data_IF_693984660605
#
_entry.id   IF_693984660605
#
_cell.length_a   1.000
_cell.length_b   1.000
_cell.length_c   1.000
_cell.angle_alpha   90.00
_cell.angle_beta   90.00
_cell.angle_gamma   90.00
#
_symmetry.space_group_name_H-M   'P 1'
#
loop_
_entity.id
_entity.type
_entity.pdbx_description
1 polymer ?
#
# COMPACT_ATOMS: atom_id res chain seq x y z
N UNK A 1 -2.61 5.57 -1.63
CA UNK A 1 -3.21 4.57 -1.39
C UNK A 1 -4.41 4.62 -1.17
N UNK A 2 -5.59 4.75 -0.02
CA UNK A 2 -6.88 4.50 -0.10
C UNK A 2 -7.52 5.29 -0.89
N UNK A 3 -7.97 6.49 -2.11
CA UNK A 3 -8.16 7.24 -2.99
C UNK A 3 -7.86 6.20 -4.61
N UNK A 4 -6.77 5.17 -4.88
CA UNK A 4 -6.61 4.15 -5.38
C UNK A 4 -7.52 3.00 -5.27
N UNK A 5 -7.93 2.73 -3.64
CA UNK A 5 -8.40 1.16 -3.80
C UNK A 5 -9.58 1.48 -3.90
N UNK A 6 -10.29 3.00 -3.47
CA UNK A 6 -12.11 3.41 -3.62
C UNK A 6 -11.86 3.23 -5.07
N UNK A 7 -11.16 3.96 -6.23
CA UNK A 7 -11.46 4.01 -7.22
C UNK A 7 -11.07 2.66 -8.07
N UNK A 8 -10.84 1.71 -7.17
CA UNK A 8 -10.46 -0.01 -7.85
C UNK A 8 -11.99 -0.38 -7.66
N UNK A 9 -12.29 -0.25 -5.98
CA UNK A 9 -13.37 -1.22 -6.00
C UNK A 9 -14.66 -0.58 -6.56
N UNK A 10 -14.45 0.63 -6.53
CA UNK A 10 -15.85 1.69 -7.71
C UNK A 10 -16.04 1.18 -8.85
N UNK A 11 -14.98 1.35 -10.05
CA UNK A 11 -14.64 0.60 -11.29
C UNK A 11 -15.31 -1.05 -11.23
N UNK A 12 -14.85 -1.52 -10.47
CA UNK A 12 -15.37 -3.03 -9.87
C UNK A 12 -16.71 -3.12 -9.96
N UNK A 13 -17.57 -2.03 -9.51
CA UNK A 13 -18.83 -2.40 -9.38
C UNK A 13 -19.56 -2.23 -7.76
N UNK A 14 -18.71 -2.43 -6.70
CA UNK A 14 -19.13 -2.19 -5.42
C UNK A 14 -19.67 -0.86 -5.19
N UNK A 15 -20.49 -0.92 -4.14
CA UNK A 15 -21.04 0.50 -3.48
C UNK A 15 -19.81 0.62 -2.51
N UNK A 16 -19.09 1.39 -2.51
CA UNK A 16 -18.21 2.25 -1.43
C UNK A 16 -18.40 3.38 -0.69
N UNK A 17 -18.28 2.95 0.84
CA UNK A 17 -17.96 4.72 1.28
C UNK A 17 -16.50 4.33 2.01
N UNK A 18 -16.08 5.88 1.73
CA UNK A 18 -14.74 6.28 1.48
C UNK A 18 -14.82 7.23 2.93
N UNK A 19 -14.11 6.75 3.39
CA UNK A 19 -13.75 7.99 5.26
C UNK A 19 -12.68 7.70 5.33
N UNK A 20 -12.66 9.14 5.68
CA UNK A 20 -11.37 9.78 6.32
C UNK A 20 -12.01 11.13 7.57
N UNK A 21 -11.14 11.19 8.32
CA UNK A 21 -11.25 11.73 9.26
C UNK A 21 -10.99 13.15 8.63
N UNK A 22 -10.16 13.98 8.34
CA UNK A 22 -9.90 15.00 7.09
C UNK A 22 -10.61 15.12 6.06
N UNK A 23 -11.24 16.36 6.41
CA UNK A 23 -11.96 16.83 4.96
C UNK A 23 -11.13 17.44 4.19
N UNK A 24 -9.88 17.56 4.18
CA UNK A 24 -8.89 17.92 2.82
C UNK A 24 -8.63 16.80 2.20
N UNK A 25 -8.20 15.51 3.26
CA UNK A 25 -7.48 14.33 2.34
C UNK A 25 -8.89 13.62 2.03
N UNK A 26 -10.17 13.69 2.44
CA UNK A 26 -11.57 13.01 1.74
C UNK A 26 -11.54 14.28 0.28
N UNK A 27 -11.47 15.56 -0.03
CA UNK A 27 -11.13 16.46 -1.21
C UNK A 27 -10.34 16.01 -2.03
N UNK A 28 -9.20 16.18 -1.33
CA UNK A 28 -7.83 14.85 -2.47
C UNK A 28 -8.39 13.84 -3.17
N UNK A 29 -8.41 13.03 -2.08
CA UNK A 29 -9.24 11.92 -2.77
C UNK A 29 -10.44 11.54 -4.23
N UNK A 30 -11.14 12.58 -3.42
CA UNK A 30 -12.02 12.97 -4.68
C UNK A 30 -11.56 13.22 -5.99
N UNK A 31 -11.02 14.47 -5.76
CA UNK A 31 -10.03 14.47 -7.28
C UNK A 31 -8.92 13.79 -7.85
N UNK A 32 -8.14 13.27 -6.95
CA UNK A 32 -7.09 11.96 -7.50
C UNK A 32 -8.16 10.90 -8.37
N UNK A 33 -9.53 10.34 -7.46
CA UNK A 33 -9.90 9.60 -7.89
C UNK A 33 -11.05 9.50 -9.65
N UNK A 34 -11.90 10.70 -9.54
CA UNK A 34 -11.70 11.49 -10.77
C UNK A 34 -11.41 11.60 -11.69
N UNK A 35 -9.83 12.25 -11.88
CA UNK A 35 -8.79 12.04 -12.59
C UNK A 35 -8.58 11.08 -13.02
N UNK A 36 -8.49 9.92 -12.46
CA UNK A 36 -8.20 8.32 -12.37
C UNK A 36 -9.15 7.95 -13.45
N UNK A 37 -10.37 7.96 -13.21
CA UNK A 37 -11.65 7.78 -13.99
C UNK A 37 -11.63 8.36 -15.32
N UNK A 38 -11.37 9.59 -15.65
CA UNK A 38 -11.54 10.14 -16.61
C UNK A 38 -10.09 9.71 -17.45
N UNK A 39 -8.96 9.46 -17.13
CA UNK A 39 -7.75 8.79 -17.74
C UNK A 39 -7.95 7.31 -18.19
N UNK A 40 -8.64 6.28 -17.47
CA UNK A 40 -9.08 5.37 -18.12
C UNK A 40 -10.52 5.18 -19.39
N UNK A 41 -11.54 6.55 -19.33
CA UNK A 41 -11.87 6.47 -19.89
C UNK A 41 -11.53 6.91 -21.04
N UNK A 42 -10.19 8.07 -21.50
CA UNK A 42 -9.88 8.55 -22.56
C UNK A 42 -8.40 7.45 -22.87
N UNK A 43 -8.43 6.92 -22.38
CA UNK A 43 -7.76 5.06 -22.77
C UNK A 43 -8.42 4.17 -23.19
N UNK A 44 -10.00 4.26 -23.07
CA UNK A 44 -10.56 3.22 -24.10
C UNK A 44 -10.95 2.31 -22.98
N UNK A 45 -10.96 2.40 -21.78
CA UNK A 45 -10.98 0.99 -20.92
C UNK A 45 -12.84 0.76 -20.67
N UNK A 46 -13.19 2.09 -20.48
CA UNK A 46 -14.90 2.61 -20.37
C UNK A 46 -14.98 3.98 -20.84
N UNK A 47 -16.67 3.85 -21.10
CA UNK A 47 -16.83 5.19 -21.47
C UNK A 47 -17.17 6.62 -20.32
N UNK A 48 -17.06 7.66 -20.86
CA UNK A 48 -17.56 8.75 -19.76
C UNK A 48 -18.65 8.53 -19.13
N UNK A 49 -19.87 8.40 -19.74
CA UNK A 49 -21.10 7.62 -18.76
C UNK A 49 -20.70 6.29 -17.97
N UNK A 50 -20.04 5.25 -18.30
CA UNK A 50 -19.31 4.49 -17.45
C UNK A 50 -18.65 4.97 -16.34
N UNK A 51 -17.65 5.97 -16.50
CA UNK A 51 -16.98 6.56 -15.44
C UNK A 51 -17.77 7.28 -14.67
N UNK A 52 -18.59 8.01 -15.25
CA UNK A 52 -19.42 8.63 -13.84
C UNK A 52 -20.85 8.06 -13.14
N UNK A 53 -21.11 6.72 -13.61
CA UNK A 53 -21.43 5.35 -13.01
C UNK A 53 -20.90 4.95 -12.33
N UNK A 54 -19.32 4.98 -12.39
CA UNK A 54 -18.49 4.33 -11.35
C UNK A 54 -17.75 4.76 -10.19
N UNK A 55 -17.94 6.64 -10.71
CA UNK A 55 -18.10 7.42 -9.66
C UNK A 55 -19.15 7.53 -8.75
N UNK A 56 -20.37 7.72 -9.44
CA UNK A 56 -21.62 7.74 -8.30
C UNK A 56 -21.91 6.24 -7.53
N UNK A 57 -21.18 5.50 -7.47
CA UNK A 57 -20.64 4.17 -6.89
C UNK A 57 -20.09 4.69 -5.27
N UNK A 58 -19.50 5.65 -5.08
CA UNK A 58 -18.63 6.23 -4.17
C UNK A 58 -19.57 6.95 -3.11
N UNK A 59 -19.45 6.89 -1.58
CA UNK A 59 -20.15 7.58 -0.67
C UNK A 59 -19.02 8.41 -0.09
N UNK A 60 -18.76 9.23 0.20
CA UNK A 60 -17.58 10.09 0.67
C UNK A 60 -18.03 10.76 2.02
N UNK A 61 -17.53 10.33 3.15
CA UNK A 61 -17.88 10.52 4.68
C UNK A 61 -16.86 11.41 5.66
N UNK A 62 -17.15 11.90 6.41
CA UNK A 62 -16.21 12.24 7.34
C UNK A 62 -16.17 11.48 8.72
N UNK A 63 -17.79 10.55 8.85
CA UNK A 63 -18.37 9.69 9.82
C UNK A 63 -18.37 8.50 9.58
N UNK A 64 -17.10 7.91 10.35
CA UNK A 64 -17.07 6.69 10.52
C UNK A 64 -18.34 5.52 11.07
N UNK A 65 -19.26 6.23 11.49
CA UNK A 65 -20.28 5.73 11.96
C UNK A 65 -21.32 5.31 11.13
N UNK A 66 -21.00 5.82 9.72
CA UNK A 66 -21.62 5.19 8.08
C UNK A 66 -21.03 3.87 7.58
N UNK A 67 -20.26 3.52 8.35
CA UNK A 67 -19.65 1.97 8.10
C UNK A 67 -20.30 0.89 8.71
N UNK A 68 -20.98 1.27 9.50
CA UNK A 68 -21.87 0.28 10.33
C UNK A 68 -22.48 -0.72 9.75
N UNK A 69 -22.78 -0.69 8.51
CA UNK A 69 -23.38 -1.30 7.37
C UNK A 69 -22.34 -2.27 6.66
N UNK A 70 -21.05 -1.77 7.14
CA UNK A 70 -20.10 -2.44 5.49
C UNK A 70 -19.95 -3.81 6.21
N UNK A 71 -19.86 -4.91 5.19
CA UNK A 71 -19.28 -6.24 5.26
C UNK A 71 -18.11 -6.34 5.38
N UNK A 72 -17.34 -5.59 4.45
CA UNK A 72 -15.97 -5.81 4.82
C UNK A 72 -15.10 -3.96 4.76
N UNK A 73 -14.42 -3.75 5.54
CA UNK A 73 -13.52 -2.63 5.70
C UNK A 73 -12.27 -2.72 5.15
N UNK A 74 -11.68 -2.16 4.21
CA UNK A 74 -9.94 -1.85 3.81
C UNK A 74 -9.74 -0.96 4.73
N UNK A 75 -8.59 -1.03 5.83
CA UNK A 75 -8.30 0.14 6.18
C UNK A 75 -6.62 0.23 5.92
N UNK A 76 -6.72 1.86 4.90
CA UNK A 76 -5.45 2.02 4.07
C UNK A 76 -5.06 3.50 5.13
N UNK A 77 -5.23 3.96 6.28
CA UNK A 77 -4.58 4.95 7.05
C UNK A 77 -3.16 5.09 7.05
N UNK A 78 -2.50 6.09 7.34
CA UNK A 78 -1.13 6.50 7.85
C UNK A 78 -0.52 4.91 8.45
N UNK A 79 1.14 4.71 8.12
CA UNK A 79 1.86 3.41 8.41
C UNK A 79 2.49 3.58 9.78
N UNK A 80 1.25 3.64 10.86
CA UNK A 80 1.82 3.82 12.37
C UNK A 80 1.05 2.99 12.83
N UNK A 81 1.82 1.99 13.93
CA UNK A 81 1.06 0.99 14.34
C UNK A 81 -0.17 1.63 15.51
N UNK A 82 0.40 2.54 16.34
CA UNK A 82 -0.89 3.13 17.15
C UNK A 82 -1.90 3.50 16.40
N UNK A 83 -2.28 4.35 15.66
CA UNK A 83 -3.15 4.97 14.81
C UNK A 83 -4.01 3.53 14.22
N UNK A 84 -3.19 2.75 13.40
CA UNK A 84 -3.82 1.85 13.15
C UNK A 84 -4.87 1.01 14.10
N UNK A 85 -3.99 0.55 14.88
CA UNK A 85 -4.53 -0.49 16.27
C UNK A 85 -5.92 0.14 16.88
N UNK A 86 -5.59 1.72 17.07
CA UNK A 86 -6.82 2.42 17.44
C UNK A 86 -7.88 2.53 16.28
N UNK A 87 -7.57 2.62 15.31
CA UNK A 87 -8.67 2.20 13.94
C UNK A 87 -9.51 1.05 13.85
N UNK A 88 -8.47 -0.17 14.11
CA UNK A 88 -9.22 -1.22 14.30
C UNK A 88 -9.53 -1.62 15.32
N UNK A 89 -9.37 -0.62 16.49
CA UNK A 89 -10.08 -1.12 17.89
C UNK A 89 -11.93 -0.42 17.18
N UNK A 90 -11.57 0.78 17.00
CA UNK A 90 -12.55 1.26 16.48
C UNK A 90 -13.96 0.86 15.50
N UNK A 91 -13.56 0.08 14.82
CA UNK A 91 -14.32 -0.34 13.57
C UNK A 91 -14.67 -1.89 14.45
N UNK A 92 -14.05 -2.22 14.90
CA UNK A 92 -14.15 -3.76 15.35
C UNK A 92 -15.63 -3.45 16.44
N UNK A 93 -15.46 -2.36 17.74
CA UNK A 93 -16.34 -1.67 18.24
C UNK A 93 -18.01 -1.32 17.39
N UNK A 94 -17.73 -1.13 15.81
CA UNK A 94 -18.90 -0.70 15.16
C UNK A 94 -19.41 -1.40 13.83
N UNK A 95 -18.88 -2.26 13.61
CA UNK A 95 -18.77 -3.61 12.50
C UNK A 95 -19.58 -4.33 13.03
N UNK A 96 -20.65 -4.69 12.15
CA UNK A 96 -21.43 -5.97 12.59
C UNK A 96 -20.54 -7.29 12.52
N UNK A 97 -20.86 -8.27 13.58
CA UNK A 97 -20.07 -9.61 13.63
C UNK A 97 -19.70 -9.96 12.66
N UNK A 98 -20.02 -10.35 11.58
CA UNK A 98 -19.52 -11.18 10.80
C UNK A 98 -18.72 -10.42 9.63
N UNK A 99 -18.73 -9.02 10.03
CA UNK A 99 -17.56 -7.91 8.81
C UNK A 99 -16.28 -8.19 8.72
N UNK A 100 -15.34 -8.42 8.03
CA UNK A 100 -14.13 -8.67 8.04
C UNK A 100 -13.67 -6.96 8.30
N UNK A 101 -11.96 -7.12 8.82
CA UNK A 101 -11.81 -5.92 8.35
C UNK A 101 -9.90 -6.29 7.72
N UNK A 102 -9.71 -5.98 6.87
CA UNK A 102 -8.37 -6.00 6.28
C UNK A 102 -7.41 -4.47 6.33
N UNK A 103 -6.37 -5.30 6.44
CA UNK A 103 -5.74 -3.78 6.27
C UNK A 103 -4.58 -3.55 5.13
N UNK A 104 -4.42 -2.67 4.71
CA UNK A 104 -3.00 -2.12 3.56
C UNK A 104 -1.88 -2.17 3.65
N UNK A 105 -1.35 -2.48 5.18
CA UNK A 105 -0.13 -2.18 5.96
C UNK A 105 0.62 -2.89 5.13
N UNK A 106 1.77 -2.10 4.85
CA UNK A 106 3.04 -3.09 3.99
C UNK A 106 4.17 -3.35 5.34
N UNK A 107 3.92 -3.28 5.90
CA UNK A 107 5.08 -3.86 7.21
C UNK A 107 4.81 -4.09 8.74
N UNK A 108 3.58 -3.51 9.03
CA UNK A 108 3.51 -3.88 10.67
C UNK A 108 3.16 -5.38 10.20
N UNK A 109 2.99 -6.03 11.21
CA UNK A 109 2.85 -7.81 11.35
C UNK A 109 1.30 -7.76 11.68
N UNK A 110 0.69 -8.69 11.18
CA UNK A 110 -0.64 -8.63 10.99
C UNK A 110 -1.12 -8.94 12.72
N UNK A 111 -0.64 -9.91 13.21
CA UNK A 111 -0.91 -9.97 14.72
C UNK A 111 -0.89 -8.74 15.08
N UNK A 112 -0.11 -7.99 15.13
CA UNK A 112 -0.24 -7.17 16.11
C UNK A 112 -1.27 -5.85 16.03
N UNK A 113 -1.75 -5.87 14.70
CA UNK A 113 -3.27 -5.14 14.47
C UNK A 113 -4.08 -6.01 14.47
N UNK A 114 -4.52 -7.47 14.48
CA UNK A 114 -5.31 -8.10 14.94
C UNK A 114 -5.76 -7.79 16.28
N UNK A 115 -4.85 -8.05 17.27
CA UNK A 115 -4.74 -7.95 18.67
C UNK A 115 -5.61 -7.13 19.39
N UNK A 116 -5.93 -5.73 18.69
CA UNK A 116 -6.40 -5.01 18.82
C UNK A 116 -7.66 -4.92 18.80
N UNK A 117 -8.50 -5.63 18.09
CA UNK A 117 -9.81 -6.70 18.04
C UNK A 117 -10.29 -7.45 18.68
N UNK A 118 -11.37 -7.78 19.04
CA UNK A 118 -12.54 -9.04 19.65
C UNK A 118 -12.78 -10.36 18.61
N UNK A 119 -11.74 -9.67 16.84
CA UNK A 119 -12.30 -10.77 16.21
C UNK A 119 -11.36 -10.76 15.26
N UNK A 120 -9.96 -11.14 16.06
CA UNK A 120 -8.89 -11.33 15.47
C UNK A 120 -8.74 -12.35 14.18
N UNK A 121 -9.78 -13.34 14.57
CA UNK A 121 -10.11 -14.38 13.24
C UNK A 121 -10.53 -13.76 11.49
N UNK A 122 -10.91 -12.66 11.73
CA UNK A 122 -11.36 -11.73 10.82
C UNK A 122 -10.87 -10.26 10.22
N UNK A 123 -9.64 -10.55 10.34
CA UNK A 123 -8.24 -10.01 10.22
C UNK A 123 -7.45 -10.31 9.31
N UNK A 124 -7.28 -9.58 8.09
CA UNK A 124 -6.02 -9.93 7.23
C UNK A 124 -5.65 -8.67 6.67
N UNK A 125 -4.60 -9.52 5.65
CA UNK A 125 -4.13 -7.81 5.17
C UNK A 125 -4.38 -7.75 3.47
N UNK A 126 -4.31 -6.74 3.18
CA UNK A 126 -4.91 -6.89 1.81
C UNK A 126 -4.09 -5.65 1.29
N UNK A 127 -2.33 -6.13 0.76
CA UNK A 127 -1.47 -5.28 0.62
C UNK A 127 -1.58 -5.04 -1.35
N UNK A 128 -2.03 -4.10 -1.48
CA UNK A 128 -1.95 -3.13 -2.79
C UNK A 128 -0.74 -2.68 -3.32
N UNK A 129 -0.55 -2.76 -4.73
CA UNK A 129 0.53 -1.85 -4.99
C UNK A 129 0.00 -0.86 -5.79
N UNK A 130 1.16 0.18 -5.59
CA UNK A 130 0.77 1.27 -6.73
C UNK A 130 1.15 1.56 -7.70
N UNK A 131 0.04 2.01 -8.67
CA UNK A 131 -1.34 2.39 -8.54
C UNK A 131 -2.42 0.98 -8.68
N UNK A 132 -3.16 1.28 -7.63
CA UNK A 132 -4.13 -0.02 -7.54
C UNK A 132 -5.09 -0.52 -8.40
N UNK A 133 -5.33 0.66 -9.02
CA UNK A 133 -6.03 0.06 -10.29
C UNK A 133 -5.53 -0.18 -11.42
N UNK A 134 -3.98 -0.28 -11.40
CA UNK A 134 -3.04 -0.48 -12.86
C UNK A 134 -2.79 -1.97 -12.14
N UNK A 135 -1.79 -2.01 -10.73
CA UNK A 135 -1.51 -3.31 -10.20
C UNK A 135 -2.47 -4.63 -10.30
N UNK A 136 -1.72 -6.13 -11.23
CA UNK A 136 -2.69 -7.10 -11.15
C UNK A 136 -2.37 -8.12 -10.15
N UNK A 137 -1.64 -7.63 -9.33
CA UNK A 137 -1.32 -8.62 -7.99
C UNK A 137 -1.83 -8.12 -6.79
N UNK A 138 -1.89 -8.73 -5.85
CA UNK A 138 -2.79 -7.94 -4.19
C UNK A 138 -1.85 -9.28 -3.66
N UNK A 139 -1.08 -9.03 -2.01
CA UNK A 139 -0.51 -9.67 -1.53
C UNK A 139 -2.05 -9.71 -0.21
N UNK A 140 -1.81 -10.80 0.75
CA UNK A 140 -2.66 -11.07 1.14
C UNK A 140 -1.95 -11.78 2.42
N UNK A 141 -1.38 -10.90 3.24
CA UNK A 141 -0.90 -11.35 4.80
C UNK A 141 -1.73 -11.78 5.50
N UNK A 142 -1.38 -12.74 5.96
CA UNK A 142 -1.88 -14.36 7.06
C UNK A 142 -1.40 -13.70 8.50
N UNK A 143 -2.31 -13.18 9.26
CA UNK A 143 -1.97 -13.26 10.50
C UNK A 143 -1.92 -14.78 11.34
N UNK A 144 -1.59 -14.69 12.11
CA UNK A 144 -1.55 -16.44 12.82
C UNK A 144 -3.38 -17.17 13.05
N UNK A 145 -4.10 -15.62 13.84
CA UNK A 145 -5.43 -16.17 13.98
C UNK A 145 -6.33 -15.86 12.84
N UNK A 146 -5.63 -15.68 11.68
CA UNK A 146 -6.75 -15.71 10.76
C UNK A 146 -7.56 -16.69 10.35
N UNK A 147 -8.68 -16.85 10.16
CA UNK A 147 -9.38 -18.08 9.93
C UNK A 147 -9.59 -18.62 8.19
N UNK A 148 -9.47 -19.85 7.61
CA UNK A 148 -9.40 -19.82 6.58
C UNK A 148 -11.01 -19.27 5.53
N UNK A 149 -11.93 -18.99 6.06
CA UNK A 149 -13.54 -18.00 6.21
C UNK A 149 -13.00 -16.92 5.24
N UNK A 150 -11.95 -16.07 6.23
CA UNK A 150 -11.72 -14.66 5.81
C UNK A 150 -10.97 -14.48 5.04
N UNK A 151 -10.01 -15.53 4.41
CA UNK A 151 -8.80 -15.51 3.56
C UNK A 151 -9.71 -15.71 2.35
N UNK A 152 -10.85 -16.45 2.28
CA UNK A 152 -11.73 -17.32 1.17
C UNK A 152 -12.53 -15.50 0.47
N UNK A 153 -12.83 -15.09 1.64
CA UNK A 153 -13.57 -13.95 1.92
C UNK A 153 -12.02 -12.82 0.83
N UNK A 154 -10.97 -12.86 1.96
CA UNK A 154 -10.73 -11.53 0.97
C UNK A 154 -10.04 -11.99 -0.84
N UNK A 155 -9.45 -13.53 -0.75
CA UNK A 155 -9.37 -14.22 -1.91
C UNK A 155 -10.50 -13.41 -2.81
N UNK A 156 -11.63 -13.69 -2.48
CA UNK A 156 -12.96 -13.29 -3.33
C UNK A 156 -12.98 -11.97 -3.49
N UNK A 157 -12.93 -10.81 -2.75
CA UNK A 157 -13.07 -9.64 -3.02
C UNK A 157 -11.65 -9.10 -3.98
N UNK A 158 -10.44 -9.80 -3.69
CA UNK A 158 -9.29 -9.54 -4.65
C UNK A 158 -9.78 -9.50 -6.38
N UNK A 159 -10.08 -11.03 -6.20
CA UNK A 159 -11.21 -11.56 -7.62
C UNK A 159 -11.82 -10.18 -8.42
N UNK A 160 -12.98 -9.86 -7.58
CA UNK A 160 -13.97 -9.51 -7.68
C UNK A 160 -13.24 -7.99 -8.73
N UNK A 161 -12.41 -7.50 -8.00
CA UNK A 161 -11.42 -6.56 -8.44
C UNK A 161 -10.79 -6.37 -9.46
N UNK A 162 -10.92 -7.88 -10.32
CA UNK A 162 -10.27 -8.14 -11.48
C UNK A 162 -8.56 -8.54 -11.01
N UNK A 163 -8.35 -8.38 -9.96
CA UNK A 163 -6.48 -8.86 -9.59
C UNK A 163 -6.62 -9.87 -9.48
N UNK A 164 -4.80 -10.64 -8.95
CA UNK A 164 -5.02 -11.72 -8.51
C UNK A 164 -4.35 -11.87 -6.91
N UNK A 165 -5.02 -12.66 -6.42
CA UNK A 165 -5.19 -12.55 -4.90
C UNK A 165 -3.76 -13.59 -4.71
N UNK A 166 -2.86 -13.19 -4.01
CA UNK A 166 -1.74 -14.00 -3.31
C UNK A 166 -1.81 -14.35 -2.00
N UNK A 167 -1.99 -15.68 -1.44
CA UNK A 167 -1.57 -15.36 0.87
C UNK A 167 -0.29 -15.12 0.93
N UNK A 168 -0.18 -14.76 1.58
CA UNK A 168 1.39 -14.73 2.31
C UNK A 168 1.53 -14.52 3.75
N UNK A 169 2.38 -15.38 4.48
CA UNK A 169 2.51 -15.09 5.59
C UNK A 169 2.74 -13.74 6.23
N UNK A 170 1.67 -13.48 6.86
CA UNK A 170 1.72 -11.83 7.60
C UNK A 170 2.48 -11.61 9.00
N UNK A 171 3.55 -12.82 8.81
CA UNK A 171 4.32 -12.65 10.43
C UNK A 171 5.94 -11.93 9.73
N UNK A 172 6.06 -11.99 8.69
CA UNK A 172 7.51 -11.21 8.17
C UNK A 172 7.02 -10.22 7.94
N UNK A 173 7.93 -9.46 8.64
CA UNK A 173 8.27 -7.95 8.03
C UNK A 173 8.35 -7.43 6.54
N UNK A 174 7.63 -6.81 5.55
CA UNK A 174 7.38 -6.42 4.47
C UNK A 174 6.96 -7.51 3.90
N UNK A 175 6.72 -8.65 4.17
CA UNK A 175 5.65 -9.65 3.68
C UNK A 175 7.04 -10.21 2.37
N UNK A 176 6.01 -10.12 0.96
CA UNK A 176 6.71 -11.29 -0.24
C UNK A 176 7.65 -10.21 -1.27
N UNK A 177 7.19 -9.01 -1.45
CA UNK A 177 7.56 -7.61 -2.05
C UNK A 177 8.09 -6.72 -1.45
N UNK A 178 8.40 -6.65 -0.64
CA UNK A 178 9.32 -5.49 0.04
C UNK A 178 10.47 -6.54 0.86
N UNK A 179 10.42 -7.22 0.56
CA UNK A 179 11.80 -8.63 1.11
C UNK A 179 12.75 -8.47 -0.25
N UNK A 180 11.92 -8.56 -1.77
CA UNK A 180 12.60 -8.34 -2.31
C UNK A 180 13.06 -7.48 -3.09
N UNK A 181 12.91 -6.40 -2.81
CA UNK A 181 12.27 -4.89 -3.46
C UNK A 181 13.58 -4.13 -1.99
N UNK A 182 13.39 -4.34 -1.23
CA UNK A 182 14.58 -3.08 -0.39
C UNK A 182 15.52 -3.90 -0.39
N UNK A 183 16.02 -5.70 -0.81
CA UNK A 183 17.59 -5.98 -0.81
C UNK A 183 17.83 -5.07 -1.97
N UNK A 184 17.35 -5.42 -3.26
CA UNK A 184 18.04 -3.99 -4.15
C UNK A 184 18.01 -2.82 -4.29
N UNK A 185 17.10 -2.11 -3.53
CA UNK A 185 17.58 -1.07 -2.75
C UNK A 185 18.94 -0.56 -2.09
N UNK A 186 18.95 -1.25 -1.15
CA UNK A 186 19.92 -1.07 0.00
C UNK A 186 21.24 -1.80 -0.83
N UNK A 187 21.48 -2.67 -1.01
CA UNK A 187 22.48 -2.77 -2.08
C UNK A 187 23.32 -1.59 -3.01
N UNK A 188 22.00 -0.70 -4.33
CA UNK A 188 22.45 0.07 -4.61
C UNK A 188 23.00 1.04 -3.66
N UNK A 189 22.80 1.12 -2.68
CA UNK A 189 23.01 2.10 -1.95
C UNK A 189 24.11 1.98 -1.48
N UNK A 190 24.74 0.85 -1.11
CA UNK A 190 26.13 0.37 -0.56
C UNK A 190 26.98 0.31 -2.20
N UNK A 191 26.80 0.09 -3.19
CA UNK A 191 27.23 -0.19 -4.10
C UNK A 191 27.75 1.62 -4.62
N UNK A 192 26.83 2.67 -4.30
CA UNK A 192 27.10 4.37 -4.55
C UNK A 192 27.97 4.74 -3.33
N UNK A 193 27.64 4.07 -2.36
CA UNK A 193 28.36 4.51 -1.14
C UNK A 193 30.21 4.30 -1.18
N UNK A 194 30.30 3.02 -1.88
CA UNK A 194 31.51 1.96 -2.09
C UNK A 194 32.18 3.03 -3.84
N UNK A 195 31.66 4.02 -4.06
CA UNK A 195 32.32 4.28 -5.08
C UNK A 195 31.97 3.20 -6.53
N UNK A 196 31.75 2.39 -6.32
CA UNK A 196 31.81 1.33 -7.47
C UNK A 196 31.15 1.92 -8.72
N UNK A 197 30.06 2.36 -9.07
CA UNK A 197 29.34 3.56 -9.92
C UNK A 197 29.16 4.56 -9.62
N UNK A 198 28.58 5.43 -10.49
CA UNK A 198 27.83 6.47 -10.34
C UNK A 198 26.37 5.88 -10.55
N UNK A 199 25.26 6.94 -10.01
CA UNK A 199 23.82 5.95 -9.69
C UNK A 199 23.49 5.57 -11.09
N UNK A 200 23.37 7.07 -11.84
CA UNK A 200 22.77 6.58 -13.25
C UNK A 200 23.23 5.37 -14.01
N UNK A 201 24.28 5.00 -13.78
CA UNK A 201 25.07 3.78 -14.42
C UNK A 201 24.50 2.29 -13.70
N UNK A 202 24.44 2.49 -12.42
CA UNK A 202 23.98 1.37 -11.73
C UNK A 202 22.46 1.47 -11.81
N UNK A 203 21.82 2.13 -12.04
CA UNK A 203 20.31 2.07 -12.77
C UNK A 203 20.47 1.92 -14.00
N UNK A 204 21.29 2.82 -14.96
CA UNK A 204 21.17 1.64 -16.31
C UNK A 204 21.64 0.49 -16.38
N UNK A 205 22.32 -0.52 -15.65
CA UNK A 205 22.75 -1.79 -15.72
C UNK A 205 21.91 -2.67 -15.08
N UNK A 206 20.93 -2.25 -14.41
CA UNK A 206 19.81 -2.83 -13.65
C UNK A 206 18.21 -2.53 -15.02
N UNK A 207 18.19 -2.04 -15.68
CA UNK A 207 17.52 -1.59 -16.51
C UNK A 207 17.63 -2.08 -17.91
N UNK A 208 18.66 -1.94 -18.42
CA UNK A 208 19.89 -2.34 -19.64
C UNK A 208 19.94 -3.81 -19.56
N UNK A 209 21.07 -4.24 -18.83
CA UNK A 209 21.44 -5.09 -18.79
C UNK A 209 20.80 -6.18 -17.72
N UNK A 210 20.24 -6.03 -17.21
CA UNK A 210 19.20 -6.79 -16.47
C UNK A 210 17.91 -7.20 -16.96
N UNK A 211 17.12 -6.39 -17.54
CA UNK A 211 15.91 -5.85 -18.34
C UNK A 211 14.96 -5.49 -17.34
N UNK A 212 15.31 -5.09 -16.12
CA UNK A 212 14.09 -4.05 -15.13
C UNK A 212 13.21 -3.32 -15.85
N UNK A 213 12.12 -3.17 -15.39
CA UNK A 213 11.65 -1.62 -16.50
C UNK A 213 12.00 -0.60 -14.91
N UNK A 214 12.47 -0.40 -14.66
CA UNK A 214 12.92 0.77 -13.18
C UNK A 214 14.67 0.30 -12.56
N UNK A 215 15.31 1.33 -12.57
CA UNK A 215 16.37 1.39 -11.80
C UNK A 215 16.30 1.44 -10.30
N UNK A 216 17.20 0.97 -9.52
CA UNK A 216 16.78 0.64 -7.61
C UNK A 216 16.39 2.07 -7.19
N UNK A 217 17.27 3.35 -7.82
CA UNK A 217 16.94 4.36 -7.35
C UNK A 217 15.79 4.87 -7.83
N UNK A 218 15.62 5.23 -8.91
CA UNK A 218 14.26 5.82 -9.79
C UNK A 218 13.10 4.60 -8.67
N UNK A 219 13.00 3.30 -8.97
CA UNK A 219 12.02 3.24 -7.76
C UNK A 219 11.81 3.09 -6.59
N UNK A 220 12.89 3.36 -6.10
CA UNK A 220 12.97 3.76 -4.33
C UNK A 220 12.51 5.63 -4.66
N UNK A 221 12.79 6.56 -5.26
CA UNK A 221 12.11 7.59 -5.19
C UNK A 221 10.70 7.85 -5.67
N UNK A 222 9.91 6.43 -6.44
CA UNK A 222 8.98 6.29 -6.71
C UNK A 222 7.99 6.00 -5.77
N UNK A 223 8.57 5.04 -4.80
CA UNK A 223 8.03 4.33 -3.62
C UNK A 223 7.52 5.23 -2.78
N UNK A 224 9.26 6.33 -2.24
CA UNK A 224 9.33 7.17 -1.37
C UNK A 224 10.74 6.83 -0.18
N UNK A 225 11.28 7.56 -0.24
CA UNK A 225 12.50 6.73 0.36
C UNK A 225 12.13 7.08 1.85
N UNK A 226 11.49 7.66 2.79
CA UNK A 226 10.81 7.58 4.09
C UNK A 226 9.89 6.19 4.14
N UNK A 227 9.56 5.86 3.04
CA UNK A 227 8.93 4.68 2.96
C UNK A 227 10.04 3.63 3.12
N UNK A 228 10.76 3.34 2.33
CA UNK A 228 11.92 2.19 2.52
C UNK A 228 12.93 2.61 3.30
N UNK A 229 12.91 3.29 4.09
CA UNK A 229 13.96 3.72 5.12
C UNK A 229 12.79 2.61 6.21
N UNK A 230 11.51 3.48 6.66
CA UNK A 230 10.70 2.55 7.43
C UNK A 230 10.56 0.95 7.46
N UNK A 231 10.39 0.32 6.27
CA UNK A 231 10.31 -1.24 6.11
C UNK A 231 11.55 -1.51 6.16
N UNK A 232 13.22 -0.79 5.83
CA UNK A 232 14.00 -1.14 6.02
C UNK A 232 14.57 -1.75 7.46
N UNK A 233 14.36 -0.77 8.58
CA UNK A 233 14.38 -0.50 9.59
C UNK A 233 13.40 -1.42 10.36
N UNK A 234 12.03 -1.49 10.03
CA UNK A 234 11.44 -2.46 10.77
C UNK A 234 11.74 -3.98 10.79
N UNK A 235 12.26 -4.15 9.46
CA UNK A 235 12.30 -5.54 9.01
C UNK A 235 14.19 -6.05 9.49
N UNK A 236 14.86 -4.96 9.97
CA UNK A 236 15.84 -4.88 10.86
C UNK A 236 15.87 -5.38 12.09
N UNK A 237 15.00 -4.44 12.83
CA UNK A 237 14.73 -4.28 14.06
C UNK A 237 13.71 -5.45 14.60
N UNK A 238 13.05 -6.22 13.68
CA UNK A 238 12.57 -7.67 14.03
C UNK A 238 13.16 -8.78 13.69
N UNK A 239 14.23 -8.62 12.94
CA UNK A 239 15.00 -9.77 12.26
C UNK A 239 16.09 -10.23 13.01
N UNK A 240 17.08 -8.92 13.55
CA UNK A 240 18.72 -8.51 13.43
C UNK A 240 19.57 -8.62 12.41
N UNK A 241 19.13 -8.69 11.20
CA UNK A 241 19.62 -9.00 10.04
C UNK A 241 20.18 -7.38 9.50
N UNK A 242 21.87 -7.56 9.78
CA UNK A 242 22.43 -6.45 9.78
C UNK A 242 22.59 -6.27 7.99
N UNK A 243 22.21 -7.14 7.10
CA UNK A 243 21.91 -6.84 5.33
C UNK A 243 20.42 -5.49 5.34
N UNK A 244 19.41 -5.46 6.44
CA UNK A 244 18.89 -4.82 6.57
C UNK A 244 18.59 -3.38 7.34
N UNK A 245 19.95 -2.95 7.88
CA UNK A 245 20.54 -1.91 8.37
C UNK A 245 20.30 -0.90 7.52
N UNK A 246 19.34 0.45 7.51
CA UNK A 246 19.53 0.96 6.25
C UNK A 246 21.09 1.86 6.03
N UNK A 247 21.75 2.09 4.86
CA UNK A 247 22.62 2.62 4.34
C UNK A 247 22.45 3.73 4.71
N UNK A 248 23.90 4.87 4.80
CA UNK A 248 23.95 5.95 5.14
C UNK A 248 23.28 7.29 4.71
N UNK A 249 23.89 6.65 3.17
CA UNK A 249 22.84 7.43 1.98
C UNK A 249 21.44 7.72 2.02
N UNK A 250 21.04 6.49 1.95
CA UNK A 250 19.42 6.57 2.35
C UNK A 250 19.18 7.34 3.50
N UNK A 251 19.61 6.93 5.09
CA UNK A 251 19.13 7.70 6.24
C UNK A 251 19.49 9.48 5.08
N UNK A 252 20.31 10.12 5.24
CA UNK A 252 20.61 11.39 5.04
C UNK A 252 19.48 12.14 4.10
N UNK A 253 19.08 11.41 3.00
CA UNK A 253 18.40 12.03 1.84
C UNK A 253 16.99 11.95 2.69
N UNK A 254 16.65 11.01 3.73
CA UNK A 254 15.55 11.25 4.27
C UNK A 254 15.50 12.49 5.31
N UNK A 255 16.63 12.69 6.05
CA UNK A 255 16.69 13.38 6.74
C UNK A 255 16.72 14.60 6.41
N UNK A 256 17.22 14.77 5.30
CA UNK A 256 17.28 16.34 4.64
C UNK A 256 15.65 16.57 4.17
N UNK A 257 15.00 15.74 3.71
CA UNK A 257 13.59 15.84 3.60
C UNK A 257 13.82 15.74 1.89
N UNK A 258 14.52 15.22 1.41
CA UNK A 258 14.71 14.50 -0.15
C UNK A 258 14.01 12.80 -0.42
N UNK A 259 12.44 12.64 -0.07
CA UNK A 259 12.19 11.64 -0.46
C UNK A 259 11.53 11.18 -1.43
N UNK A 260 11.89 11.66 -2.68
CA UNK A 260 12.04 11.11 -4.33
C UNK A 260 10.70 12.00 -4.93
N UNK A 261 9.99 11.63 -5.86
CA UNK A 261 9.05 12.04 -6.63
C UNK A 261 7.94 13.03 -5.58
N UNK A 262 7.74 12.88 -4.97
CA UNK A 262 6.45 12.95 -3.90
C UNK A 262 6.80 14.46 -3.42
N UNK A 263 8.12 15.03 -2.97
CA UNK A 263 8.63 15.95 -2.50
C UNK A 263 9.91 16.68 -4.19
N UNK A 264 9.34 16.40 -5.22
CA UNK A 264 10.29 16.75 -6.32
C UNK A 264 11.75 16.54 -6.23
N UNK A 265 12.71 16.06 -5.11
CA UNK A 265 13.70 15.42 -5.06
C UNK A 265 14.15 13.97 -4.25
N UNK A 266 15.08 13.08 -4.92
CA UNK A 266 15.48 12.04 -3.71
C UNK A 266 17.10 11.89 -4.41
N UNK A 267 17.25 10.53 -4.88
CA UNK A 267 18.12 10.70 -5.43
C UNK A 267 18.29 11.12 -6.91
N UNK A 268 16.84 11.63 -7.39
CA UNK A 268 17.27 12.50 -8.79
C UNK A 268 16.27 13.66 -8.50
N UNK A 269 15.94 14.99 -9.36
CA UNK A 269 15.23 15.74 -9.11
C UNK A 269 14.39 15.05 -10.21
N UNK A 270 12.87 16.04 -9.74
CA UNK A 270 11.51 16.16 -10.88
C UNK A 270 11.03 16.75 -10.54
N UNK A 271 10.77 17.54 -11.72
CA UNK A 271 10.07 18.58 -12.34
C UNK A 271 8.61 18.39 -12.19
#
# INVERSE_FOLDING_TARGET
MGAGIVQLAAQSGHAVIACDSSVDALEGAQLYVRRGMERFAERGAFSEEEAEAHYGRIHWSANMEELREADVVIEAIVEKTGPKREALAALDALLPAEACIFTNTSSIPIADLASATGRPEKVCGTHFFTPPPVREAVEIPRGPSTSEETLERARGLVRSFGKVPVVVDGGVPGFVANRFLMPMLLEACRLLEREAAPKEDIDLIVKKGLGFPIGPFELGDFIGLDVALDVTSRVHEATGDPYYDPPKVLRDLVRSGDLGQKTGRGFYEYS
#
